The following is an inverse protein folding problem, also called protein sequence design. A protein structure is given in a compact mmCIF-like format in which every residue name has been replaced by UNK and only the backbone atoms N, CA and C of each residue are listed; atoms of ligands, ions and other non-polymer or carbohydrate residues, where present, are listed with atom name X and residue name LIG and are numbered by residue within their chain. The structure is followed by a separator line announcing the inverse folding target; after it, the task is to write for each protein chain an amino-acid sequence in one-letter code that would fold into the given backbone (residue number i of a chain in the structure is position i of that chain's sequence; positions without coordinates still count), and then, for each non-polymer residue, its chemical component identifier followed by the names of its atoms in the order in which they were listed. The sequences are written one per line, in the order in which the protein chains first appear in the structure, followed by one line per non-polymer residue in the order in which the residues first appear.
data_IF_014571540607
#
_entry.id   IF_014571540607
#
_cell.length_a   1.000
_cell.length_b   1.000
_cell.length_c   1.000
_cell.angle_alpha   90.00
_cell.angle_beta   90.00
_cell.angle_gamma   90.00
#
_symmetry.space_group_name_H-M   'P 1'
#
loop_
_entity.id
_entity.type
_entity.pdbx_description
1 polymer ?
#
# COMPACT_ATOMS: atom_id res chain seq x y z
N UNK A 1 -5.65 3.24 -23.38
CA UNK A 1 -4.04 2.29 -23.28
C UNK A 1 -4.73 0.61 -22.43
N UNK A 2 -3.74 0.02 -21.93
CA UNK A 2 -4.28 -1.51 -21.91
C UNK A 2 -3.84 -1.38 -20.51
N UNK A 3 -4.45 -2.13 -20.12
CA UNK A 3 -4.20 -2.45 -18.34
C UNK A 3 -2.73 -3.60 -18.39
N UNK A 4 -1.98 -3.36 -17.23
CA UNK A 4 -0.58 -3.66 -17.46
C UNK A 4 -0.10 -3.67 -16.27
N UNK A 5 0.50 -5.02 -15.96
CA UNK A 5 0.69 -5.67 -14.63
C UNK A 5 -0.20 -7.06 -14.22
N UNK A 6 -0.32 -6.71 -12.97
CA UNK A 6 -1.25 -7.76 -12.41
C UNK A 6 -2.55 -7.76 -11.41
N UNK A 7 -3.75 -8.43 -11.29
CA UNK A 7 -4.54 -8.52 -10.12
C UNK A 7 -4.18 -8.84 -8.85
N UNK A 8 -3.16 -9.25 -8.61
CA UNK A 8 -2.89 -9.67 -7.27
C UNK A 8 -1.66 -9.26 -7.22
N UNK A 9 -1.16 -8.92 -5.72
CA UNK A 9 0.32 -8.38 -5.96
C UNK A 9 0.34 -8.70 -4.16
N UNK A 10 1.60 -9.23 -3.37
CA UNK A 10 1.93 -9.30 -2.15
C UNK A 10 3.22 -8.77 -1.66
N UNK A 11 2.99 -8.20 -0.73
CA UNK A 11 3.93 -7.06 0.35
C UNK A 11 4.18 -8.27 1.18
N UNK A 12 5.38 -8.37 1.48
CA UNK A 12 5.92 -9.65 2.53
C UNK A 12 6.37 -8.63 4.05
N UNK A 13 6.89 -7.46 3.62
CA UNK A 13 7.19 -6.53 4.53
C UNK A 13 6.64 -5.34 4.66
N UNK A 14 5.78 -4.99 6.04
CA UNK A 14 4.75 -3.95 6.40
C UNK A 14 5.44 -3.65 7.34
N UNK A 15 5.26 -2.14 8.03
CA UNK A 15 5.85 -1.88 9.17
C UNK A 15 5.81 -0.43 9.06
N UNK A 16 4.75 0.26 10.09
CA UNK A 16 4.27 1.82 9.69
C UNK A 16 5.06 2.33 11.26
N UNK A 17 6.10 3.10 11.10
CA UNK A 17 7.02 3.43 11.91
C UNK A 17 5.89 4.10 12.91
N UNK A 18 6.38 4.62 14.16
CA UNK A 18 6.00 5.79 14.87
C UNK A 18 6.48 6.77 14.64
N UNK A 19 5.85 8.07 14.97
CA UNK A 19 6.37 9.37 14.67
C UNK A 19 7.71 9.85 15.03
N UNK A 20 8.74 10.03 14.17
CA UNK A 20 9.69 10.76 14.40
C UNK A 20 9.80 12.27 14.80
N UNK A 21 11.35 12.79 14.97
CA UNK A 21 11.01 14.28 15.12
C UNK A 21 11.32 14.92 14.04
N UNK A 22 11.02 14.80 13.06
CA UNK A 22 10.56 15.10 11.84
C UNK A 22 9.80 15.85 10.76
N UNK A 23 9.48 17.03 10.34
CA UNK A 23 8.50 17.33 9.99
C UNK A 23 7.54 16.58 8.74
N UNK A 24 8.24 15.64 8.10
CA UNK A 24 7.63 14.56 7.57
C UNK A 24 7.67 13.29 8.53
N UNK A 25 6.38 13.13 8.88
CA UNK A 25 6.20 11.53 9.73
C UNK A 25 6.94 10.64 8.73
N UNK A 26 7.66 9.35 9.54
CA UNK A 26 7.48 8.12 9.01
C UNK A 26 6.51 8.04 8.41
N UNK A 27 6.08 6.56 6.98
CA UNK A 27 5.18 6.74 6.69
C UNK A 27 5.53 5.00 5.75
N UNK A 28 4.20 4.65 5.51
CA UNK A 28 4.25 3.70 4.22
C UNK A 28 3.23 3.72 3.26
N UNK A 29 3.76 3.84 1.87
CA UNK A 29 2.35 3.99 0.72
C UNK A 29 2.36 2.84 -0.24
N UNK A 30 1.60 2.48 -0.58
CA UNK A 30 1.41 1.68 -1.60
C UNK A 30 0.90 2.31 -2.87
N UNK A 31 2.06 2.65 -3.87
CA UNK A 31 2.26 3.50 -4.62
C UNK A 31 1.53 2.55 -6.41
N UNK A 32 0.56 2.96 -6.53
CA UNK A 32 -0.35 2.00 -7.42
C UNK A 32 -0.67 2.86 -8.49
N UNK A 33 -0.49 2.05 -10.07
CA UNK A 33 -0.61 2.87 -11.19
C UNK A 33 -1.85 1.99 -11.85
N UNK A 34 -2.77 2.60 -12.24
CA UNK A 34 -3.72 1.96 -13.44
C UNK A 34 -3.33 2.73 -14.59
N UNK A 35 -2.96 1.78 -15.40
CA UNK A 35 -2.75 2.37 -17.19
C UNK A 35 -3.45 2.23 -18.43
N UNK A 36 -4.89 1.37 -17.51
CA UNK A 36 -6.00 1.37 -18.14
C UNK A 36 -6.87 2.46 -18.88
N UNK A 37 -7.96 2.01 -19.55
CA UNK A 37 -8.88 3.30 -19.93
C UNK A 37 -10.02 2.98 -18.99
N UNK A 38 -9.85 2.48 -18.19
CA UNK A 38 -11.08 2.25 -16.73
C UNK A 38 -11.02 2.69 -15.67
N UNK A 39 -11.54 2.96 -14.63
CA UNK A 39 -11.15 2.78 -13.15
C UNK A 39 -10.76 1.27 -13.09
N UNK A 40 -10.05 0.89 -11.33
CA UNK A 40 -10.05 0.14 -11.12
C UNK A 40 -10.07 -0.14 -9.62
N UNK A 41 -10.99 -0.93 -8.98
CA UNK A 41 -11.48 -0.98 -7.88
C UNK A 41 -10.11 -2.13 -7.19
N UNK A 42 -9.82 -1.50 -5.99
CA UNK A 42 -9.09 -2.24 -4.99
C UNK A 42 -9.01 -2.49 -4.00
N UNK A 43 -8.66 -3.81 -3.40
CA UNK A 43 -8.87 -3.93 -1.99
C UNK A 43 -7.82 -4.38 -1.47
N UNK A 44 -7.52 -4.43 0.01
CA UNK A 44 -6.10 -4.29 0.82
C UNK A 44 -6.45 -5.31 1.66
N UNK A 45 -5.78 -6.28 1.82
CA UNK A 45 -5.69 -6.87 2.98
C UNK A 45 -4.73 -7.43 3.43
N UNK A 46 -4.33 -7.00 5.00
CA UNK A 46 -3.49 -7.06 5.89
C UNK A 46 -3.52 -8.34 7.08
N UNK A 47 -2.29 -8.89 6.84
CA UNK A 47 -1.83 -10.30 7.76
C UNK A 47 -0.74 -9.79 8.53
N UNK A 48 -1.56 -10.57 10.02
CA UNK A 48 -0.56 -10.33 10.69
C UNK A 48 0.01 -11.68 11.40
N UNK A 49 1.32 -11.53 12.26
CA UNK A 49 1.86 -12.30 12.83
C UNK A 49 1.15 -13.51 14.42
N UNK A 50 0.10 -12.65 14.92
CA UNK A 50 -0.66 -13.00 15.82
C UNK A 50 -2.16 -12.81 16.00
N UNK A 51 -2.88 -12.54 14.68
CA UNK A 51 -4.37 -12.26 14.93
C UNK A 51 -4.64 -12.76 13.18
N UNK A 52 -5.77 -12.74 13.19
CA UNK A 52 -7.10 -12.75 11.92
C UNK A 52 -6.53 -11.83 11.08
N UNK A 53 -6.45 -11.52 9.79
CA UNK A 53 -6.09 -10.54 8.62
C UNK A 53 -6.77 -9.25 9.23
N UNK A 54 -6.78 -8.38 8.42
CA UNK A 54 -8.32 -7.68 8.60
C UNK A 54 -8.17 -6.44 7.19
N UNK A 55 -9.53 -6.66 6.55
CA UNK A 55 -9.67 -6.28 5.39
C UNK A 55 -10.18 -4.20 4.87
N UNK A 56 -10.13 -3.72 3.95
CA UNK A 56 -10.08 -2.65 3.67
C UNK A 56 -12.08 -2.75 2.75
N UNK A 57 -12.73 -1.60 2.70
CA UNK A 57 -13.60 -1.24 1.78
C UNK A 57 -12.95 -1.44 0.21
N UNK A 58 -13.38 -1.58 -0.50
CA UNK A 58 -12.99 -0.99 -2.01
C UNK A 58 -12.72 0.43 -2.23
N UNK A 59 -11.74 0.78 -2.60
CA UNK A 59 -11.45 1.74 -3.32
C UNK A 59 -10.80 1.96 -4.95
N UNK A 60 -10.91 3.50 -5.03
CA UNK A 60 -10.94 3.27 -6.45
C UNK A 60 -9.56 3.93 -7.12
N UNK A 61 -8.57 3.18 -8.51
CA UNK A 61 -7.53 3.59 -9.12
C UNK A 61 -8.31 4.36 -9.95
N UNK A 62 -8.50 5.96 -10.57
CA UNK A 62 -8.79 6.00 -11.66
C UNK A 62 -8.33 5.52 -12.89
N UNK A 63 -8.84 5.73 -14.00
CA UNK A 63 -8.53 5.13 -15.35
C UNK A 63 -7.17 6.45 -15.96
N UNK A 64 -6.24 5.37 -16.27
CA UNK A 64 -4.65 6.22 -16.34
C UNK A 64 -4.63 7.35 -15.32
N UNK A 65 -4.13 6.86 -14.03
CA UNK A 65 -3.93 7.54 -13.03
C UNK A 65 -3.22 6.65 -12.20
N UNK A 66 -2.21 7.34 -11.08
CA UNK A 66 -1.50 6.91 -10.10
C UNK A 66 -2.11 7.40 -8.76
N UNK A 67 -1.93 6.32 -7.78
CA UNK A 67 -2.20 6.73 -6.30
C UNK A 67 -1.26 6.36 -5.63
N UNK A 68 -0.58 7.34 -4.59
CA UNK A 68 -0.10 7.08 -3.43
C UNK A 68 -0.78 6.99 -2.28
N UNK A 69 -1.27 5.96 -2.39
CA UNK A 69 -1.77 5.46 -0.87
C UNK A 69 -1.40 4.94 0.28
N UNK A 70 -0.91 6.35 1.84
CA UNK A 70 -0.73 6.21 2.53
C UNK A 70 -1.36 4.84 3.22
N UNK A 71 -0.55 4.90 3.77
CA UNK A 71 -0.96 3.57 4.91
C UNK A 71 -1.47 3.62 6.01
N UNK A 72 -1.24 5.05 6.16
CA UNK A 72 -1.50 5.85 7.76
C UNK A 72 -2.52 6.62 7.69
N UNK A 73 -3.00 6.98 6.89
CA UNK A 73 -4.02 7.48 6.05
C UNK A 73 -5.63 6.67 5.29
N UNK A 74 -6.72 6.62 6.72
CA UNK A 74 -7.19 5.56 5.98
C UNK A 74 -8.57 5.72 5.43
N UNK A 75 -8.34 7.42 4.62
CA UNK A 75 -9.39 7.46 3.63
C UNK A 75 -8.69 7.13 1.67
N UNK A 76 -7.17 6.68 2.00
CA UNK A 76 -6.28 6.43 0.81
C UNK A 76 -6.71 4.71 0.23
N UNK A 77 -7.18 4.64 1.74
CA UNK A 77 -7.17 2.76 2.02
C UNK A 77 -8.57 2.27 1.92
N UNK A 78 -9.68 2.82 1.54
CA UNK A 78 -10.46 2.53 2.02
C UNK A 78 -11.20 2.05 3.18
N UNK A 79 -10.81 2.79 4.32
CA UNK A 79 -11.18 2.99 5.37
C UNK A 79 -9.94 2.11 6.32
N UNK A 80 -9.39 1.31 5.93
CA UNK A 80 -8.65 0.82 6.72
C UNK A 80 -7.79 1.19 7.73
N UNK A 81 -7.72 0.62 8.95
CA UNK A 81 -7.02 1.42 9.90
C UNK A 81 -5.55 0.16 10.56
N UNK A 82 -4.45 0.30 10.21
CA UNK A 82 -3.48 -0.45 10.14
C UNK A 82 -2.82 -0.27 11.71
N UNK A 83 -2.76 -0.78 12.41
CA UNK A 83 -1.63 -0.05 13.96
C UNK A 83 -0.30 0.22 13.46
N UNK A 84 0.30 1.00 13.90
CA UNK A 84 1.57 1.77 14.53
C UNK A 84 2.16 0.58 14.62
N UNK A 85 4.02 0.50 14.27
CA UNK A 85 4.95 -0.25 15.25
C UNK A 85 4.61 -2.04 15.70
N UNK A 86 3.60 -2.35 14.71
CA UNK A 86 3.47 -3.90 14.10
C UNK A 86 4.14 -4.41 12.77
N UNK A 87 4.61 -5.11 12.82
CA UNK A 87 4.83 -6.23 11.70
C UNK A 87 3.46 -6.72 10.57
N UNK A 88 3.55 -6.84 9.61
CA UNK A 88 2.78 -7.26 8.53
C UNK A 88 3.06 -7.53 7.41
N UNK A 89 1.89 -8.23 6.82
CA UNK A 89 2.27 -8.26 5.49
C UNK A 89 0.67 -7.91 4.34
N UNK A 90 0.89 -7.60 3.51
CA UNK A 90 -0.04 -7.17 2.35
C UNK A 90 -0.41 -7.92 1.11
N UNK A 91 -2.06 -8.32 0.90
CA UNK A 91 -2.35 -8.43 -0.41
C UNK A 91 -3.06 -6.99 -0.79
N UNK A 92 -2.81 -7.15 -2.09
CA UNK A 92 -3.95 -6.04 -2.75
C UNK A 92 -3.95 -6.90 -4.05
N UNK A 93 -5.52 -7.08 -4.41
CA UNK A 93 -6.50 -7.35 -5.18
C UNK A 93 -7.17 -6.21 -5.73
N UNK A 94 -7.41 -6.36 -7.36
CA UNK A 94 -8.08 -5.51 -8.46
C UNK A 94 -8.44 -6.00 -9.14
N UNK A 95 -9.83 -5.71 -9.34
CA UNK A 95 -10.57 -6.28 -10.77
C UNK A 95 -10.07 -5.62 -12.18
N UNK A 96 -8.81 -4.91 -12.12
CA UNK A 96 -7.98 -4.82 -13.31
C UNK A 96 -6.83 -4.76 -13.11
N UNK A 97 -5.70 -5.07 -14.13
CA UNK A 97 -4.40 -5.17 -14.33
C UNK A 97 -4.09 -4.32 -13.72
N UNK A 98 -3.39 -4.09 -12.63
CA UNK A 98 -2.40 -2.48 -12.01
C UNK A 98 -1.26 -3.16 -11.84
N UNK A 99 -0.18 -2.01 -11.09
CA UNK A 99 1.31 -2.37 -10.74
C UNK A 99 1.07 -1.81 -9.22
N UNK A 100 1.65 -2.57 -8.64
CA UNK A 100 1.92 -1.90 -7.39
C UNK A 100 3.38 -2.03 -6.97
N UNK A 101 3.69 -0.80 -5.62
CA UNK A 101 5.39 -0.66 -5.21
C UNK A 101 5.00 0.05 -3.90
N UNK A 102 5.37 -0.70 -2.83
CA UNK A 102 5.85 0.14 -1.53
C UNK A 102 6.85 0.96 -1.58
N UNK A 103 6.94 1.74 -0.60
CA UNK A 103 7.79 2.26 -0.05
C UNK A 103 7.41 2.98 1.61
N UNK A 104 8.81 2.80 1.97
CA UNK A 104 8.82 2.97 3.72
C UNK A 104 10.10 4.33 3.92
N UNK A 105 9.21 5.37 4.22
CA UNK A 105 9.97 6.15 5.07
C UNK A 105 10.29 5.81 6.79
N UNK A 106 11.02 6.09 6.75
CA UNK A 106 11.79 6.18 8.31
C UNK A 106 12.50 7.39 8.70
N UNK A 107 11.78 7.93 10.18
CA UNK A 107 12.05 8.96 10.65
C UNK A 107 12.45 9.08 11.82
N UNK A 108 12.47 8.17 12.66
CA UNK A 108 12.38 7.86 13.78
C UNK A 108 13.72 8.77 15.00
N UNK A 109 15.32 8.35 14.34
CA UNK A 109 16.02 8.50 15.10
C UNK A 109 17.19 9.86 14.20
N UNK A 110 15.95 10.52 14.05
CA UNK A 110 16.36 11.88 13.35
C UNK A 110 17.52 12.22 12.13
N UNK A 111 17.53 11.01 11.63
CA UNK A 111 17.84 10.87 10.26
C UNK A 111 16.62 10.34 9.49
N UNK A 112 17.15 10.19 7.93
CA UNK A 112 16.14 9.55 7.16
C UNK A 112 16.38 8.13 5.94
N UNK A 113 15.53 7.40 6.62
CA UNK A 113 15.85 5.82 5.68
C UNK A 113 14.80 6.17 4.53
N UNK A 114 14.66 5.40 3.17
CA UNK A 114 13.94 4.87 2.26
C UNK A 114 14.34 3.76 2.21
N UNK A 115 13.21 2.70 1.66
CA UNK A 115 13.24 1.72 1.45
C UNK A 115 12.21 1.68 0.24
N UNK A 116 12.21 1.11 -1.10
CA UNK A 116 11.31 0.54 -1.65
C UNK A 116 11.39 -0.95 -2.74
N UNK A 117 10.05 -1.60 -2.96
CA UNK A 117 10.48 -2.53 -3.68
C UNK A 117 8.88 -2.91 -4.08
N UNK A 118 9.15 -3.46 -5.42
CA UNK A 118 7.93 -3.95 -6.41
C UNK A 118 7.38 -4.75 -6.01
N UNK A 119 6.09 -4.95 -5.19
CA UNK A 119 5.18 -6.47 -4.87
C UNK A 119 5.46 -7.22 -5.94
N UNK A 120 5.37 -8.44 -5.09
CA UNK A 120 5.91 -9.97 -5.92
C UNK A 120 4.14 -10.03 -6.89
N UNK A 121 4.46 -9.90 -8.03
CA UNK A 121 3.18 -9.77 -8.63
C UNK A 121 2.82 -11.77 -9.12
N UNK A 122 1.10 -11.65 -8.69
CA UNK A 122 1.18 -13.23 -8.71
C UNK A 122 0.34 -13.75 -9.81
N UNK A 123 -1.29 -13.05 -10.02
CA UNK A 123 -1.92 -12.90 -11.00
C UNK A 123 -2.32 -12.11 -12.27
#
# INVERSE_FOLDING_TARGET
MKHLGKKVWVIPDGYIPSEGSMSIPGHECLCIVNTGDSDAKVKITVFFEDREPIESDYFVVKARRTIHAWLNKPELIGGLIIPKEVPYSIVVESDKEIVVQMSRLDTRLGNMALLSVIGFPVE
#
